data_IF_834030946735
#
_entry.id   IF_834030946735
#
_cell.length_a   1.000
_cell.length_b   1.000
_cell.length_c   1.000
_cell.angle_alpha   90.00
_cell.angle_beta   90.00
_cell.angle_gamma   90.00
#
_symmetry.space_group_name_H-M   'P 1'
#
loop_
_entity.id
_entity.type
_entity.pdbx_description
1 polymer ?
#
# COMPACT_ATOMS: atom_id res chain seq x y z
N UNK A 1 -0.32 -2.33 -2.70
CA UNK A 1 0.68 -2.88 -2.19
C UNK A 1 2.47 -3.01 -3.59
N UNK A 2 3.24 -3.23 -2.18
CA UNK A 2 4.62 -3.36 -3.66
C UNK A 2 5.15 -4.74 -2.75
N UNK A 3 5.18 -5.73 -3.96
CA UNK A 3 5.66 -7.32 -3.55
C UNK A 3 6.52 -7.46 -4.31
N UNK A 4 7.90 -8.09 -4.01
CA UNK A 4 8.63 -9.08 -4.96
C UNK A 4 8.30 -9.75 -5.43
N UNK A 5 8.91 -10.17 -7.03
CA UNK A 5 8.86 -11.19 -7.70
C UNK A 5 8.97 -12.40 -7.39
N UNK A 6 10.07 -12.42 -6.58
CA UNK A 6 10.41 -13.73 -5.65
C UNK A 6 9.79 -13.83 -4.54
N UNK A 7 9.05 -15.04 -4.36
CA UNK A 7 8.56 -15.16 -2.98
C UNK A 7 9.88 -15.25 -1.58
N UNK A 8 9.97 -14.10 -0.88
CA UNK A 8 10.72 -13.93 0.29
C UNK A 8 9.85 -13.85 1.26
N UNK A 9 9.98 -13.94 2.66
CA UNK A 9 9.35 -13.87 3.88
C UNK A 9 9.67 -12.53 4.39
N UNK A 10 11.31 -12.31 4.52
CA UNK A 10 11.62 -11.11 5.16
C UNK A 10 12.63 -10.08 4.26
N UNK A 11 12.76 -9.22 5.24
CA UNK A 11 13.67 -7.86 4.50
C UNK A 11 14.85 -8.19 4.48
N UNK A 12 15.55 -9.12 4.99
CA UNK A 12 17.04 -9.32 5.19
C UNK A 12 17.51 -10.50 3.92
N UNK A 13 16.02 -11.26 3.21
CA UNK A 13 16.30 -12.02 2.49
C UNK A 13 16.38 -11.33 0.97
N UNK A 14 15.65 -10.07 0.72
CA UNK A 14 16.20 -9.27 -0.66
C UNK A 14 17.35 -9.31 -1.31
N UNK A 15 17.59 -9.08 -2.29
CA UNK A 15 18.97 -8.36 -3.08
C UNK A 15 19.05 -7.36 -3.01
N UNK A 16 20.15 -6.70 -3.21
CA UNK A 16 19.91 -4.93 -2.91
C UNK A 16 19.63 -4.32 -4.29
N UNK A 17 19.83 -5.53 -5.74
CA UNK A 17 18.72 -4.49 -6.40
C UNK A 17 16.99 -4.91 -6.18
N UNK A 18 16.37 -6.02 -5.75
CA UNK A 18 15.20 -6.26 -5.45
C UNK A 18 14.79 -5.02 -4.51
N UNK A 19 15.40 -4.50 -3.30
CA UNK A 19 15.30 -3.47 -2.30
C UNK A 19 15.65 -2.06 -2.75
N UNK A 20 16.34 -1.73 -3.69
CA UNK A 20 16.24 -0.39 -4.51
C UNK A 20 15.09 -0.55 -4.75
N UNK A 21 14.46 -1.76 -5.83
CA UNK A 21 13.24 -1.30 -6.84
C UNK A 21 12.17 -1.35 -6.20
N UNK A 22 12.10 -2.49 -5.14
CA UNK A 22 10.63 -1.97 -3.80
C UNK A 22 10.56 -0.50 -3.63
N UNK A 23 11.71 0.07 -2.54
CA UNK A 23 11.44 1.32 -2.25
C UNK A 23 11.02 2.30 -3.15
N UNK A 24 11.92 2.42 -4.63
CA UNK A 24 11.36 3.15 -5.98
C UNK A 24 10.26 3.35 -6.21
N UNK A 25 9.46 1.50 -6.20
CA UNK A 25 7.88 1.72 -6.38
C UNK A 25 7.26 2.14 -5.18
N UNK A 26 7.61 1.51 -3.95
CA UNK A 26 6.64 2.67 -2.85
C UNK A 26 6.83 3.90 -2.61
N UNK A 27 7.75 4.45 -3.30
CA UNK A 27 8.05 6.10 -3.28
C UNK A 27 7.00 6.26 -4.77
N UNK A 28 7.16 5.87 -5.43
CA UNK A 28 5.94 6.08 -6.84
C UNK A 28 5.00 6.00 -6.18
N UNK A 29 4.09 4.56 -5.69
CA UNK A 29 2.88 4.72 -5.42
C UNK A 29 2.71 5.69 -3.82
N UNK A 30 2.85 6.26 -3.49
CA UNK A 30 2.86 7.43 -2.18
C UNK A 30 2.81 8.62 -3.55
N UNK A 31 3.40 8.48 -4.34
CA UNK A 31 3.29 9.93 -5.57
C UNK A 31 1.99 10.09 -6.35
N UNK A 32 1.79 8.69 -6.61
CA UNK A 32 0.40 8.42 -7.16
C UNK A 32 -0.70 8.22 -6.69
N UNK A 33 -0.79 8.13 -5.08
CA UNK A 33 -2.35 8.00 -4.42
C UNK A 33 -1.48 9.66 -3.91
N UNK A 34 -0.99 9.96 -3.46
CA UNK A 34 -0.93 11.61 -3.44
C UNK A 34 -1.60 12.90 -4.58
N UNK A 35 -1.41 12.45 -5.65
CA UNK A 35 -1.93 13.33 -6.94
C UNK A 35 -3.26 12.77 -7.33
N UNK A 36 -3.24 11.50 -7.11
CA UNK A 36 -4.61 10.88 -7.48
C UNK A 36 -5.94 11.39 -6.69
N UNK A 37 -5.84 11.46 -5.23
CA UNK A 37 -6.52 11.24 -4.02
C UNK A 37 -6.64 12.36 -3.16
N UNK A 38 -5.21 12.89 -3.00
CA UNK A 38 -4.79 14.29 -2.24
C UNK A 38 -5.48 13.63 -0.78
N UNK A 39 -4.96 12.58 -0.26
CA UNK A 39 -4.95 11.91 1.22
C UNK A 39 -4.12 12.84 1.99
N UNK A 40 -4.44 13.31 3.03
CA UNK A 40 -3.91 14.62 4.28
C UNK A 40 -2.67 13.77 4.91
N UNK A 41 -2.54 12.16 4.59
CA UNK A 41 -1.36 11.77 5.31
C UNK A 41 -1.13 10.29 4.57
N UNK A 42 -0.47 9.20 4.92
CA UNK A 42 -0.36 8.43 4.10
C UNK A 42 0.75 7.29 5.13
N UNK A 43 0.16 6.14 5.32
CA UNK A 43 0.92 4.99 6.27
C UNK A 43 1.58 3.83 4.83
N UNK A 44 3.36 3.77 5.34
CA UNK A 44 3.53 3.41 4.40
C UNK A 44 4.07 1.40 5.46
N UNK A 45 4.49 0.63 5.49
CA UNK A 45 4.38 -0.22 6.34
C UNK A 45 4.40 -1.89 6.26
N UNK A 46 5.47 -2.67 6.50
CA UNK A 46 5.29 -4.17 6.62
C UNK A 46 5.12 -4.77 7.80
N UNK A 47 4.58 -5.64 7.31
CA UNK A 47 4.63 -6.57 8.79
C UNK A 47 5.47 -7.85 8.59
N UNK A 48 6.32 -8.46 9.47
CA UNK A 48 7.68 -9.45 9.30
C UNK A 48 6.84 -10.21 10.13
N UNK A 49 6.83 -11.43 9.77
CA UNK A 49 6.09 -12.68 10.97
C UNK A 49 4.81 -12.50 11.73
N UNK A 50 3.98 -13.43 12.06
CA UNK A 50 2.43 -13.77 12.40
C UNK A 50 2.48 -12.42 13.80
N UNK A 51 3.61 -12.74 14.64
CA UNK A 51 3.48 -11.82 16.02
C UNK A 51 3.50 -10.40 15.30
N UNK A 52 3.57 -9.60 14.26
CA UNK A 52 3.63 -8.35 13.91
C UNK A 52 2.26 -7.92 12.97
N UNK A 53 0.93 -9.20 13.02
CA UNK A 53 0.35 -9.25 12.52
C UNK A 53 0.24 -8.90 10.63
N UNK A 54 1.80 -9.87 10.17
CA UNK A 54 1.36 -10.47 9.07
C UNK A 54 0.72 -11.90 9.02
N UNK A 55 -0.41 -11.68 8.19
CA UNK A 55 -1.24 -13.05 7.83
C UNK A 55 -0.32 -13.78 6.40
N UNK A 56 0.43 -13.31 5.77
CA UNK A 56 1.02 -13.66 4.50
C UNK A 56 2.63 -13.62 4.87
N UNK A 57 2.58 -14.35 6.26
CA UNK A 57 4.02 -14.25 6.66
C UNK A 57 5.31 -14.99 5.43
N UNK A 58 4.95 -15.61 4.35
CA UNK A 58 5.39 -16.00 3.41
C UNK A 58 6.06 -15.48 2.88
N UNK A 59 5.37 -14.19 2.28
CA UNK A 59 5.61 -13.52 1.06
C UNK A 59 5.56 -12.15 1.28
N UNK A 60 6.70 -11.22 1.89
CA UNK A 60 7.08 -9.76 2.24
C UNK A 60 5.66 -8.52 0.67
N UNK A 61 5.41 -7.99 1.51
CA UNK A 61 4.44 -6.78 0.90
C UNK A 61 4.46 -5.40 1.51
N UNK A 62 4.99 -4.32 0.99
CA UNK A 62 4.61 -3.24 1.81
C UNK A 62 3.53 -2.82 1.05
N UNK A 63 2.80 -2.47 2.15
CA UNK A 63 1.55 -1.70 2.34
C UNK A 63 1.84 0.02 2.18
N UNK A 64 1.09 0.48 1.07
CA UNK A 64 0.63 1.75 1.26
C UNK A 64 -0.61 2.26 1.21
N UNK A 65 -1.02 3.24 2.37
CA UNK A 65 -2.47 3.13 2.38
C UNK A 65 -2.65 4.75 2.73
N UNK A 66 -3.81 5.59 2.04
CA UNK A 66 -3.76 6.97 1.97
C UNK A 66 -4.59 7.02 3.21
N UNK A 67 -4.40 7.97 4.11
CA UNK A 67 -4.92 8.49 4.96
C UNK A 67 -6.09 9.65 4.85
N UNK A 68 -6.98 10.03 5.72
CA UNK A 68 -7.79 11.36 5.74
C UNK A 68 -7.87 11.17 7.29
N UNK A 69 -8.12 12.39 7.77
CA UNK A 69 -9.21 13.06 9.07
C UNK A 69 -10.35 12.27 9.02
N UNK A 70 -10.55 11.19 10.37
CA UNK A 70 -12.23 10.68 10.44
C UNK A 70 -12.11 10.01 9.30
N UNK A 71 -11.05 8.83 8.58
CA UNK A 71 -11.46 7.68 7.98
C UNK A 71 -11.70 6.49 8.70
N UNK A 72 -11.15 6.37 10.26
CA UNK A 72 -12.17 5.92 11.14
C UNK A 72 -13.26 6.62 12.05
N UNK A 73 -14.48 6.45 11.39
CA UNK A 73 -15.53 7.01 11.97
C UNK A 73 -16.50 6.28 12.96
N UNK A 74 -17.86 6.62 13.07
CA UNK A 74 -18.62 5.78 14.31
C UNK A 74 -19.05 4.41 13.50
N UNK A 75 -18.90 4.62 12.24
CA UNK A 75 -19.06 3.33 11.83
C UNK A 75 -18.16 2.47 12.19
N UNK A 76 -16.86 2.60 11.71
CA UNK A 76 -15.79 1.63 11.98
C UNK A 76 -16.01 1.13 13.48
N UNK A 77 -16.01 2.44 14.03
CA UNK A 77 -14.95 2.52 15.96
C UNK A 77 -16.88 1.72 16.48
N UNK A 78 -17.88 1.58 16.43
CA UNK A 78 -18.96 1.21 16.99
C UNK A 78 -19.45 0.05 16.05
N UNK A 79 -19.97 0.25 15.01
CA UNK A 79 -20.38 -0.85 14.24
C UNK A 79 -19.98 -1.61 13.33
N UNK A 80 -18.41 -1.49 13.52
CA UNK A 80 -17.12 -2.26 13.30
C UNK A 80 -17.91 -2.41 11.29
N UNK A 81 -18.05 -1.14 10.82
CA UNK A 81 -18.35 -1.53 9.42
C UNK A 81 -17.68 -0.32 8.90
N UNK A 82 -16.80 -0.99 7.61
CA UNK A 82 -15.81 0.32 6.95
C UNK A 82 -16.73 0.10 5.37
N UNK A 83 -16.86 1.56 5.44
CA UNK A 83 -17.45 2.28 3.61
C UNK A 83 -16.18 2.53 3.57
N UNK A 84 -17.01 1.69 1.74
CA UNK A 84 -15.50 1.98 0.76
C UNK A 84 -16.71 2.72 -0.01
N UNK A 85 -16.24 3.95 -0.45
CA UNK A 85 -17.30 4.73 -1.49
C UNK A 85 -16.92 4.83 -3.16
N UNK A 86 -15.08 3.86 -3.29
CA UNK A 86 -15.12 3.42 -4.91
C UNK A 86 -14.86 1.98 -5.06
N UNK A 87 -15.67 1.55 -5.89
CA UNK A 87 -15.43 -0.33 -6.09
C UNK A 87 -13.92 -0.29 -6.81
N UNK A 88 -13.26 -1.07 -6.27
CA UNK A 88 -12.12 -1.49 -6.40
C UNK A 88 -11.45 -1.73 -8.00
N UNK A 89 -12.60 -1.68 -8.91
CA UNK A 89 -11.77 -1.92 -10.30
C UNK A 89 -11.93 -0.15 -10.70
N UNK A 90 -12.46 0.35 -10.15
CA UNK A 90 -12.35 1.80 -10.18
C UNK A 90 -11.59 2.73 -9.87
N UNK A 91 -11.12 2.49 -8.68
CA UNK A 91 -9.97 2.51 -8.10
C UNK A 91 -8.42 2.21 -8.60
N UNK A 92 -8.71 1.01 -9.37
CA UNK A 92 -7.27 0.31 -9.77
C UNK A 92 -7.06 1.07 -11.17
N UNK A 93 -8.18 1.20 -11.95
CA UNK A 93 -7.88 2.29 -13.68
C UNK A 93 -7.39 3.35 -13.03
N UNK A 94 -7.60 4.05 -11.87
CA UNK A 94 -7.72 5.45 -11.84
C UNK A 94 -6.14 5.35 -11.53
N UNK A 95 -5.52 4.71 -10.40
CA UNK A 95 -4.17 4.43 -10.11
C UNK A 95 -3.66 3.50 -10.89
N UNK A 96 -3.95 3.28 -11.85
CA UNK A 96 -2.85 2.62 -13.61
C UNK A 96 -2.94 3.81 -14.41
N UNK A 97 -3.71 4.69 -14.64
CA UNK A 97 -3.39 6.07 -15.18
C UNK A 97 -2.94 6.61 -14.94
N UNK A 98 -2.86 6.92 -13.46
CA UNK A 98 -2.10 7.83 -12.78
C UNK A 98 -0.42 7.33 -12.92
N UNK A 99 -0.54 6.12 -12.53
CA UNK A 99 1.25 5.42 -12.72
C UNK A 99 1.74 5.73 -14.03
N UNK A 100 0.90 5.48 -15.06
CA UNK A 100 1.63 5.73 -16.59
C UNK A 100 1.66 7.37 -16.60
N UNK A 101 0.69 8.27 -16.48
CA UNK A 101 1.31 9.37 -16.34
C UNK A 101 2.45 10.18 -16.11
N UNK A 102 2.92 9.76 -14.71
CA UNK A 102 4.29 10.13 -14.10
C UNK A 102 5.61 9.19 -14.01
N UNK A 103 5.17 8.47 -15.21
CA UNK A 103 6.08 7.88 -16.02
C UNK A 103 7.46 8.93 -16.54
N UNK A 104 8.39 9.50 -16.02
CA UNK A 104 8.99 10.15 -17.10
C UNK A 104 10.67 8.95 -17.65
#
# INVERSE_FOLDING_TARGET
MVIPYREVPDLELLTSQEHAEIWSLVTKGVQVLKAEYKPQGVNVGINLGQAAGGSVAQHLHVHVVPRWGGDSNFMVAIASTKILPEALDVTAQRVRARWQSLAV
#
